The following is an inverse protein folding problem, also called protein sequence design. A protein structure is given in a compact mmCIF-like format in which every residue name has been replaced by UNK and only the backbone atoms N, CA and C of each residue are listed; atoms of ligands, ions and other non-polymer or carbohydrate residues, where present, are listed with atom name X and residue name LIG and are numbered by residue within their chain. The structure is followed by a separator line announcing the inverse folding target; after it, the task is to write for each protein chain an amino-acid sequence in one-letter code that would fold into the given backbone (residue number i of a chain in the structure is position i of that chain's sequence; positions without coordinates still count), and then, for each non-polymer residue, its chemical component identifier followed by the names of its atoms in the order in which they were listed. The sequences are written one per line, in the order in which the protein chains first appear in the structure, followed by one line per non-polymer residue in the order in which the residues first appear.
data_IF_378548975355
#
_entry.id   IF_378548975355
#
_cell.length_a   1.000
_cell.length_b   1.000
_cell.length_c   1.000
_cell.angle_alpha   90.00
_cell.angle_beta   90.00
_cell.angle_gamma   90.00
#
_symmetry.space_group_name_H-M   'P 1'
#
loop_
_entity.id
_entity.type
_entity.pdbx_description
1 polymer ?
#
# COMPACT_ATOMS: atom_id res chain seq x y z
N UNK A 1 15.41 -1.02 29.93
CA UNK A 1 14.22 -0.42 28.57
C UNK A 1 14.51 -1.13 27.47
N UNK A 2 15.06 -1.84 27.33
CA UNK A 2 15.03 -2.82 25.90
C UNK A 2 14.08 -3.71 25.89
N UNK A 3 13.06 -4.10 26.91
CA UNK A 3 11.81 -5.26 26.94
C UNK A 3 10.82 -4.53 25.76
N UNK A 4 10.62 -3.22 26.46
CA UNK A 4 9.43 -2.07 25.47
C UNK A 4 9.35 -2.52 24.28
N UNK A 5 10.69 -1.97 23.89
CA UNK A 5 11.35 -2.07 22.54
C UNK A 5 10.69 -3.57 21.78
N UNK A 6 11.64 -4.69 22.13
CA UNK A 6 11.42 -5.55 21.72
C UNK A 6 10.43 -6.22 22.09
N UNK A 7 9.44 -5.75 22.81
CA UNK A 7 7.61 -5.66 22.77
C UNK A 7 6.93 -5.30 21.30
N UNK A 8 7.32 -4.28 21.45
CA UNK A 8 6.99 -3.29 20.19
C UNK A 8 7.42 -3.86 18.56
N UNK A 9 8.76 -4.43 18.16
CA UNK A 9 9.22 -5.24 17.24
C UNK A 9 8.55 -6.51 17.27
N UNK A 10 8.17 -6.74 17.86
CA UNK A 10 7.28 -8.67 17.54
C UNK A 10 5.81 -8.49 17.99
N UNK A 11 5.37 -6.87 17.94
CA UNK A 11 4.04 -6.55 17.62
C UNK A 11 3.53 -6.16 16.24
N UNK A 12 5.12 -5.43 15.79
CA UNK A 12 4.92 -5.19 14.34
C UNK A 12 4.92 -5.86 13.22
N UNK A 13 5.41 -7.50 13.53
CA UNK A 13 5.62 -8.70 12.84
C UNK A 13 4.15 -9.72 12.94
N UNK A 14 3.29 -9.06 14.03
CA UNK A 14 2.28 -9.83 14.25
C UNK A 14 1.11 -9.29 14.04
N UNK A 15 1.09 -8.24 13.38
CA UNK A 15 -0.05 -8.16 12.24
C UNK A 15 -0.52 -9.06 11.33
N UNK A 16 -1.93 -9.45 12.21
CA UNK A 16 -2.67 -10.67 11.90
C UNK A 16 -2.99 -10.46 10.19
N UNK A 17 -2.65 -11.98 9.24
CA UNK A 17 -2.91 -12.02 8.66
C UNK A 17 -4.32 -12.16 8.02
N UNK A 18 -4.56 -11.21 7.92
CA UNK A 18 -6.20 -10.48 7.32
C UNK A 18 -6.38 -10.34 6.38
N UNK A 19 -6.82 -12.00 6.15
CA UNK A 19 -7.68 -13.06 4.94
C UNK A 19 -7.68 -12.62 3.81
N UNK A 20 -6.39 -11.62 3.06
CA UNK A 20 -5.98 -11.79 1.73
C UNK A 20 -7.41 -10.88 0.82
N UNK A 21 -7.89 -10.05 1.70
CA UNK A 21 -9.79 -9.50 1.18
C UNK A 21 -9.12 -9.07 -0.06
N UNK A 22 -9.62 -9.90 -0.91
CA UNK A 22 -10.22 -9.59 -2.29
C UNK A 22 -9.96 -7.42 -2.60
N UNK A 23 -8.75 -7.31 -2.99
CA UNK A 23 -8.19 -5.86 -3.01
C UNK A 23 -7.04 -5.61 -2.10
N UNK A 24 -7.07 -6.02 -1.49
CA UNK A 24 -5.55 -5.78 -0.13
C UNK A 24 -4.77 -6.01 -1.52
N UNK A 25 -3.64 -4.63 -1.57
CA UNK A 25 -3.17 -4.03 -2.06
C UNK A 25 -1.87 -2.90 -1.25
N UNK A 26 -0.56 -3.24 -1.37
CA UNK A 26 0.51 -2.91 -0.72
C UNK A 26 0.72 -1.32 -0.94
N UNK A 27 0.78 -0.56 0.20
CA UNK A 27 0.80 1.10 0.08
C UNK A 27 1.88 1.82 -0.83
N UNK A 28 1.43 2.91 -1.80
CA UNK A 28 2.32 3.52 -2.21
C UNK A 28 3.07 4.74 -1.59
N UNK A 29 4.19 5.43 -1.79
CA UNK A 29 4.39 6.50 -1.23
C UNK A 29 3.99 7.68 -2.81
N UNK A 30 3.80 8.91 -2.03
CA UNK A 30 2.95 10.20 -2.68
C UNK A 30 3.94 10.06 -3.82
N UNK A 31 3.30 10.40 -4.84
CA UNK A 31 3.69 10.73 -6.88
C UNK A 31 4.58 8.97 -7.09
N UNK A 32 4.55 8.13 -6.59
CA UNK A 32 4.95 7.09 -6.80
C UNK A 32 4.27 6.68 -8.02
N UNK A 33 4.10 5.66 -8.71
CA UNK A 33 3.19 4.62 -9.74
C UNK A 33 2.23 3.30 -8.79
N UNK A 34 1.31 4.41 -9.14
CA UNK A 34 -0.01 3.57 -8.37
C UNK A 34 -0.76 2.51 -9.44
N UNK A 35 -0.52 2.64 -10.71
CA UNK A 35 -1.35 1.82 -11.40
C UNK A 35 -0.32 1.63 -12.79
N UNK A 36 -0.68 0.54 -13.57
CA UNK A 36 -0.32 -0.38 -14.87
C UNK A 36 -1.51 0.43 -15.99
N UNK A 37 -0.63 1.08 -17.59
CA UNK A 37 -1.62 1.00 -18.11
C UNK A 37 -1.30 0.15 -19.32
N UNK A 38 -2.29 -1.51 -19.52
CA UNK A 38 -1.77 -2.63 -21.08
C UNK A 38 -3.56 -2.46 -21.74
N UNK A 39 -2.89 -1.37 -22.63
CA UNK A 39 -4.12 -1.23 -23.82
C UNK A 39 -5.39 -0.58 -23.18
N UNK A 40 -6.57 -1.16 -23.56
CA UNK A 40 -7.45 -0.65 -22.55
C UNK A 40 -7.75 -0.81 -21.27
N UNK A 41 -6.53 -1.31 -20.66
CA UNK A 41 -7.24 -2.28 -18.96
C UNK A 41 -6.13 -1.58 -18.23
N UNK A 42 -6.64 -0.95 -17.07
CA UNK A 42 -5.88 -0.24 -15.89
C UNK A 42 -5.83 -1.64 -14.54
N UNK A 43 -4.46 -1.90 -14.62
CA UNK A 43 -4.15 -2.28 -13.46
C UNK A 43 -3.82 -1.89 -12.53
N UNK A 44 -4.01 -1.85 -11.07
CA UNK A 44 -3.82 -0.78 -9.88
C UNK A 44 -3.14 -1.73 -9.41
N UNK A 45 -1.62 -1.32 -8.59
CA UNK A 45 -0.54 -2.01 -7.73
C UNK A 45 -0.42 -1.75 -6.05
N UNK A 46 -0.76 -0.47 -5.80
CA UNK A 46 -0.35 -0.38 -4.52
C UNK A 46 -1.93 0.78 -3.73
N UNK A 47 -2.16 0.55 -2.95
CA UNK A 47 -3.37 2.24 -2.82
C UNK A 47 -2.46 3.50 -2.09
N UNK A 48 -2.38 4.66 -2.58
CA UNK A 48 -2.66 5.39 -2.23
C UNK A 48 -2.32 6.19 -0.64
N UNK A 49 -1.72 6.52 -0.31
CA UNK A 49 -1.25 7.45 1.01
C UNK A 49 -2.76 8.29 1.33
N UNK A 50 -3.23 8.60 2.92
CA UNK A 50 -4.06 9.28 2.69
C UNK A 50 -3.53 10.44 2.47
N UNK A 51 -4.98 11.62 1.39
CA UNK A 51 -4.49 12.83 1.14
C UNK A 51 -4.02 12.64 -0.43
N UNK A 52 -4.22 12.08 -0.74
CA UNK A 52 -3.51 11.18 -2.09
C UNK A 52 -4.45 10.04 -2.90
N UNK A 53 -4.35 10.57 -4.28
CA UNK A 53 -5.52 9.39 -5.13
C UNK A 53 -4.72 8.70 -6.51
N UNK A 54 -5.40 7.80 -7.07
CA UNK A 54 -4.23 7.45 -8.11
C UNK A 54 -4.67 8.01 -9.01
N UNK A 55 -4.41 8.82 -9.95
CA UNK A 55 -4.40 9.59 -11.17
C UNK A 55 -4.16 8.45 -12.24
N UNK A 56 -5.40 8.11 -13.19
CA UNK A 56 -5.42 7.02 -13.84
C UNK A 56 -4.90 7.39 -15.31
N UNK A 57 -4.64 8.65 -15.41
CA UNK A 57 -3.92 9.66 -16.37
C UNK A 57 -2.41 9.66 -16.22
N UNK A 58 -1.94 10.08 -15.73
CA UNK A 58 -0.48 9.95 -14.99
C UNK A 58 -0.30 8.34 -14.22
N UNK A 59 -1.11 7.78 -13.70
CA UNK A 59 -1.08 6.38 -13.38
C UNK A 59 0.15 6.52 -11.81
N UNK A 60 0.00 7.66 -11.16
CA UNK A 60 0.71 8.17 -10.28
C UNK A 60 -0.30 8.65 -8.82
N UNK A 61 0.02 8.07 -7.62
CA UNK A 61 -0.14 9.17 -6.33
C UNK A 61 -0.14 10.49 -6.53
N UNK A 62 -0.97 11.68 -6.58
CA UNK A 62 -1.65 12.81 -6.72
C UNK A 62 -2.35 13.07 -5.05
#
# INVERSE_FOLDING_TARGET
IDALQEVLEKLRSKEMPLEKKLGWLPSCDAGEPCAVRKGARIGTLCSCPRGTSCNFYVLKCL
#
